data_IF_460122317137
#
_entry.id   IF_460122317137
#
_cell.length_a   1.000
_cell.length_b   1.000
_cell.length_c   1.000
_cell.angle_alpha   90.00
_cell.angle_beta   90.00
_cell.angle_gamma   90.00
#
_symmetry.space_group_name_H-M   'P 1'
#
loop_
_entity.id
_entity.type
_entity.pdbx_description
1 polymer ?
#
# COMPACT_ATOMS: atom_id res chain seq x y z
N UNK A 1 4.22 12.95 1.50
CA UNK A 1 3.93 11.42 0.63
C UNK A 1 4.91 10.91 1.20
N UNK A 2 4.72 9.55 1.66
CA UNK A 2 5.96 8.72 2.06
C UNK A 2 6.22 7.77 1.18
N UNK A 3 7.06 6.70 0.95
CA UNK A 3 7.44 6.01 -0.38
C UNK A 3 7.56 4.52 0.36
N UNK A 4 7.92 3.77 -0.38
CA UNK A 4 7.93 2.32 0.22
C UNK A 4 8.11 0.89 -0.88
N UNK A 5 8.43 0.20 -0.49
CA UNK A 5 7.83 -1.41 -1.53
C UNK A 5 6.88 -1.87 -0.94
N UNK A 6 5.83 -2.65 -1.78
CA UNK A 6 4.88 -3.74 -1.49
C UNK A 6 5.53 -4.75 -0.99
N UNK A 7 5.58 -5.10 -0.07
CA UNK A 7 5.84 -6.71 0.91
C UNK A 7 5.24 -7.59 0.39
N UNK A 8 4.11 -7.21 0.55
CA UNK A 8 2.98 -8.75 -0.45
C UNK A 8 1.93 -8.20 -0.55
N UNK A 9 0.95 -8.54 -1.83
CA UNK A 9 -0.27 -7.97 -1.92
C UNK A 9 -1.26 -9.56 -2.08
N UNK A 10 -2.80 -9.29 -1.89
CA UNK A 10 -3.46 -10.49 -2.34
C UNK A 10 -4.34 -10.24 -3.15
N UNK A 11 -4.08 -10.59 -4.42
CA UNK A 11 -5.26 -10.01 -5.20
C UNK A 11 -6.68 -10.28 -4.97
N UNK A 12 -6.68 -11.66 -4.71
CA UNK A 12 -8.34 -12.16 -4.51
C UNK A 12 -8.82 -11.54 -3.58
N UNK A 13 -8.57 -11.09 -1.82
CA UNK A 13 -8.49 -10.71 -1.06
C UNK A 13 -8.53 -8.68 -0.25
N UNK A 14 -7.96 -8.38 -1.84
CA UNK A 14 -8.04 -6.76 -2.17
C UNK A 14 -7.10 -6.31 -0.81
N UNK A 15 -5.94 -7.00 -0.15
CA UNK A 15 -5.48 -6.05 0.69
C UNK A 15 -4.08 -6.93 0.78
N UNK A 16 -3.15 -6.10 1.20
CA UNK A 16 -1.48 -5.87 1.13
C UNK A 16 -0.95 -5.26 2.66
N UNK A 17 0.84 -5.52 2.21
CA UNK A 17 1.36 -4.61 3.12
C UNK A 17 2.14 -3.78 2.66
N UNK A 18 2.54 -2.64 2.84
CA UNK A 18 3.80 -1.90 2.16
C UNK A 18 4.55 -1.31 3.14
N UNK A 19 6.26 -1.77 2.83
CA UNK A 19 7.35 -1.52 3.67
C UNK A 19 7.55 -0.28 3.62
N UNK A 20 7.58 0.42 4.65
CA UNK A 20 7.57 1.74 4.26
C UNK A 20 9.36 2.27 4.23
N UNK A 21 9.79 3.20 3.64
CA UNK A 21 11.37 3.37 3.78
C UNK A 21 11.44 3.74 5.11
N UNK A 22 11.12 4.16 6.42
CA UNK A 22 11.33 4.16 7.23
C UNK A 22 11.28 2.89 8.47
N UNK A 23 11.33 2.02 7.53
CA UNK A 23 10.67 0.45 7.99
C UNK A 23 9.46 -0.03 8.84
N UNK A 24 8.62 0.75 8.33
CA UNK A 24 7.32 0.22 9.43
C UNK A 24 6.37 -0.81 8.23
N UNK A 25 5.71 -1.59 8.83
CA UNK A 25 4.49 -2.05 7.85
C UNK A 25 3.62 -1.29 7.64
N UNK A 26 2.89 -0.94 7.00
CA UNK A 26 1.99 0.00 6.66
C UNK A 26 1.00 -1.29 5.45
N UNK A 27 -0.49 -1.53 6.24
CA UNK A 27 -1.57 -1.71 5.89
C UNK A 27 -1.96 -1.26 4.27
N UNK A 28 -2.44 -1.77 3.18
CA UNK A 28 -3.06 -1.20 2.18
C UNK A 28 -4.01 -1.46 2.10
N UNK A 29 -5.19 -1.58 1.48
CA UNK A 29 -6.47 -2.10 0.83
C UNK A 29 -6.92 -1.56 0.08
N UNK A 30 -7.17 -2.28 -1.79
CA UNK A 30 -7.30 -1.98 -2.54
C UNK A 30 -8.41 -0.62 -3.22
N UNK A 31 -9.02 -0.10 -2.04
CA UNK A 31 -9.78 1.20 -2.30
C UNK A 31 -9.01 1.88 -2.56
N UNK A 32 -7.90 1.74 -2.02
CA UNK A 32 -6.85 3.36 -1.31
C UNK A 32 -5.65 3.23 -3.19
N UNK A 33 -5.81 2.60 -3.49
CA UNK A 33 -4.99 2.40 -4.69
C UNK A 33 -5.60 3.41 -5.95
N UNK A 34 -4.67 4.21 -6.59
CA UNK A 34 -5.15 5.09 -7.32
C UNK A 34 -4.76 4.45 -8.97
N UNK A 35 -5.73 4.92 -9.94
CA UNK A 35 -5.51 4.76 -10.78
C UNK A 35 -6.92 3.61 -11.14
N UNK A 36 -6.58 3.71 -13.01
CA UNK A 36 -7.77 3.09 -13.56
C UNK A 36 -7.55 1.53 -13.84
N UNK A 37 -9.04 1.21 -13.96
CA UNK A 37 -8.58 -0.95 -13.64
C UNK A 37 -8.43 -1.30 -12.64
N UNK A 38 -8.31 -2.91 -12.81
CA UNK A 38 -7.82 -3.45 -11.83
C UNK A 38 -6.25 -2.99 -10.52
N UNK A 39 -7.19 -2.80 -9.15
CA UNK A 39 -6.64 -2.05 -8.46
C UNK A 39 -5.77 -3.05 -8.03
N UNK A 40 -4.69 -3.42 -7.48
CA UNK A 40 -3.75 -4.25 -7.32
C UNK A 40 -2.26 -3.85 -7.67
N UNK A 41 -1.33 -4.56 -6.23
CA UNK A 41 -0.12 -4.31 -6.12
C UNK A 41 1.25 -5.49 -6.43
N UNK A 42 2.55 -5.23 -7.24
CA UNK A 42 2.77 -6.37 -6.99
C UNK A 42 3.76 -6.38 -5.85
N UNK A 43 4.25 -7.29 -5.67
CA UNK A 43 5.17 -7.53 -4.57
C UNK A 43 6.99 -7.06 -5.18
N UNK A 44 7.69 -6.37 -4.52
CA UNK A 44 8.71 -5.32 -4.57
C UNK A 44 8.27 -4.16 -5.14
N UNK A 45 7.00 -4.20 -5.94
CA UNK A 45 6.65 -3.12 -6.59
C UNK A 45 6.96 -1.50 -5.59
N UNK A 46 7.80 -0.50 -6.05
CA UNK A 46 7.56 0.75 -5.51
C UNK A 46 6.57 1.61 -5.07
N UNK A 47 6.33 2.27 -4.35
CA UNK A 47 4.49 3.06 -4.30
C UNK A 47 4.87 4.40 -3.68
N UNK A 48 4.05 5.44 -3.83
CA UNK A 48 4.32 6.48 -3.11
C UNK A 48 2.74 6.12 -2.22
N UNK A 49 2.47 6.58 -0.57
CA UNK A 49 1.33 6.50 -0.69
C UNK A 49 1.73 8.19 0.89
N UNK A 50 0.14 8.07 1.31
CA UNK A 50 -0.22 8.93 2.62
C UNK A 50 -0.34 7.83 3.93
N UNK A 51 1.04 7.86 4.69
CA UNK A 51 0.69 7.19 5.84
C UNK A 51 -0.23 8.24 7.06
N UNK A 52 -1.12 7.13 7.07
CA UNK A 52 -2.21 7.31 8.06
C UNK A 52 -2.24 6.19 9.20
N UNK A 53 -2.61 6.36 10.62
CA UNK A 53 -3.25 5.92 11.77
C UNK A 53 -4.27 5.40 11.69
N UNK A 54 -4.95 3.92 11.46
CA UNK A 54 -5.64 2.98 11.51
C UNK A 54 -6.21 2.53 12.70
N UNK A 55 -7.30 1.92 12.96
CA UNK A 55 -7.84 1.18 14.11
C UNK A 55 -6.62 -0.36 14.18
N UNK A 56 -6.12 -0.59 13.46
CA UNK A 56 -5.40 -1.68 13.63
C UNK A 56 -3.96 -1.19 13.56
N UNK A 57 -3.28 -0.04 13.70
CA UNK A 57 -2.10 0.51 13.57
C UNK A 57 -2.00 1.15 11.85
N UNK A 58 -0.75 1.09 11.76
CA UNK A 58 -0.26 2.02 10.29
C UNK A 58 -0.69 1.64 9.12
N UNK A 59 -1.45 2.36 8.38
CA UNK A 59 -1.72 1.89 7.01
C UNK A 59 -1.65 3.12 5.89
N UNK A 60 -1.57 2.39 4.64
CA UNK A 60 -1.05 3.50 3.88
C UNK A 60 -2.72 3.85 2.79
N UNK A 61 -2.69 5.29 2.89
CA UNK A 61 -3.67 5.71 1.95
C UNK A 61 -3.51 6.67 0.62
N UNK A 62 -4.43 6.71 -0.47
CA UNK A 62 -4.38 7.38 -1.78
C UNK A 62 -2.55 6.51 -2.46
N UNK A 63 -2.78 5.34 -2.63
CA UNK A 63 -1.55 4.95 -3.00
C UNK A 63 -1.21 4.69 -4.25
N UNK A 64 0.04 5.53 -4.58
CA UNK A 64 0.30 5.03 -6.46
C UNK A 64 1.15 4.60 -6.55
N UNK A 65 0.91 3.19 -7.16
CA UNK A 65 2.25 2.71 -7.69
C UNK A 65 2.87 3.32 -8.72
N UNK A 66 4.35 3.10 -8.83
CA UNK A 66 4.79 3.60 -9.32
C UNK A 66 5.53 2.47 -10.43
#
# INVERSE_FOLDING_TARGET
MAEGKVKWFNDSKGYGFIESSDGDDCFVHFSEIQGDGFKTLKEGQDVEFEKSMGQKGPQASKVIPK
#
